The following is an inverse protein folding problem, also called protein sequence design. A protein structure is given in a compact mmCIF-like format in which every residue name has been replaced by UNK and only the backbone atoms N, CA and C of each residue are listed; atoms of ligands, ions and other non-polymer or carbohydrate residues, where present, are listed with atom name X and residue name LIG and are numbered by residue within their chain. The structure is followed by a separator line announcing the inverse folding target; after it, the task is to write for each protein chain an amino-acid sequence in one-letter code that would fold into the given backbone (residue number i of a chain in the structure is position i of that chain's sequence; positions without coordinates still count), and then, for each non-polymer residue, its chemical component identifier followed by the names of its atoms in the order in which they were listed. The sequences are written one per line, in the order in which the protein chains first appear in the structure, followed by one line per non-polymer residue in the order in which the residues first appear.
data_IF_680136760808
#
_entry.id   IF_680136760808
#
_cell.length_a   1.000
_cell.length_b   1.000
_cell.length_c   1.000
_cell.angle_alpha   90.00
_cell.angle_beta   90.00
_cell.angle_gamma   90.00
#
_symmetry.space_group_name_H-M   'P 1'
#
loop_
_entity.id
_entity.type
_entity.pdbx_description
1 polymer ?
#
# COMPACT_ATOMS: atom_id res chain seq x y z
N UNK A 1 30.08 -0.05 -10.49
CA UNK A 1 28.77 -0.10 -10.69
C UNK A 1 28.38 -1.26 -9.82
N UNK A 2 27.74 -0.52 -8.24
CA UNK A 2 27.21 -1.18 -8.02
C UNK A 2 25.30 -1.82 -8.54
N UNK A 3 25.07 -3.40 -8.57
CA UNK A 3 23.56 -3.75 -8.76
C UNK A 3 22.60 -2.89 -8.22
N UNK A 4 23.13 -2.52 -6.72
CA UNK A 4 21.82 -2.12 -5.84
C UNK A 4 21.42 -0.59 -6.14
N UNK A 5 20.50 -0.45 -5.88
CA UNK A 5 19.98 1.19 -6.25
C UNK A 5 20.45 2.17 -5.13
N UNK A 6 21.36 3.15 -5.81
CA UNK A 6 22.07 4.22 -5.01
C UNK A 6 21.60 5.02 -4.04
N UNK A 7 20.12 5.30 -5.06
CA UNK A 7 19.42 6.64 -4.22
C UNK A 7 17.80 6.39 -4.95
N UNK A 8 17.00 7.25 -4.35
CA UNK A 8 15.20 7.13 -4.49
C UNK A 8 14.94 7.39 -5.98
N UNK A 9 15.45 8.18 -6.41
CA UNK A 9 15.34 7.50 -8.02
C UNK A 9 15.21 6.66 -8.84
N UNK A 10 17.01 6.07 -8.73
CA UNK A 10 17.02 4.73 -9.38
C UNK A 10 16.57 3.88 -8.56
N UNK A 11 15.64 3.54 -7.51
CA UNK A 11 15.03 2.55 -6.90
C UNK A 11 13.27 2.74 -7.48
N UNK A 12 13.05 4.21 -7.76
CA UNK A 12 11.94 4.31 -7.86
C UNK A 12 11.45 3.91 -9.95
N UNK A 13 12.58 4.16 -10.16
CA UNK A 13 12.85 3.41 -11.96
C UNK A 13 12.97 2.43 -12.10
N UNK A 14 13.24 1.25 -10.91
CA UNK A 14 13.95 -0.29 -10.98
C UNK A 14 12.33 -0.60 -10.79
N UNK A 15 11.63 -0.04 -9.72
CA UNK A 15 10.14 -1.05 -9.42
C UNK A 15 9.20 -0.16 -10.29
N UNK A 16 8.88 0.39 -10.79
CA UNK A 16 7.95 1.03 -11.47
C UNK A 16 7.09 0.35 -12.27
N UNK A 17 7.82 -0.57 -12.89
CA UNK A 17 7.28 -1.35 -14.31
C UNK A 17 6.61 -2.72 -14.07
N UNK A 18 7.02 -2.84 -12.60
CA UNK A 18 6.38 -4.01 -11.90
C UNK A 18 4.55 -3.94 -11.90
N UNK A 19 4.55 -2.92 -10.90
CA UNK A 19 3.40 -2.81 -10.57
C UNK A 19 2.33 -2.24 -11.90
N UNK A 20 2.58 -1.05 -12.89
CA UNK A 20 2.61 -0.77 -14.30
C UNK A 20 1.74 -2.26 -15.45
N UNK A 21 2.99 -2.99 -15.33
CA UNK A 21 2.36 -4.06 -16.18
C UNK A 21 1.61 -5.16 -15.61
N UNK A 22 2.24 -5.30 -13.99
CA UNK A 22 1.49 -6.48 -13.36
C UNK A 22 -0.06 -5.62 -13.16
N UNK A 23 0.03 -4.59 -12.76
CA UNK A 23 -2.25 -5.02 -13.18
C UNK A 23 -2.51 -4.85 -14.05
N UNK A 24 -1.81 -4.55 -15.21
CA UNK A 24 -2.33 -4.52 -16.86
C UNK A 24 -2.81 -6.17 -16.74
N UNK A 25 -1.41 -6.86 -16.83
CA UNK A 25 -1.89 -8.64 -17.26
C UNK A 25 -2.72 -9.14 -16.10
N UNK A 26 -2.50 -9.03 -15.29
CA UNK A 26 -3.35 -9.26 -14.00
C UNK A 26 -4.70 -9.38 -13.87
N UNK A 27 -5.31 -8.01 -14.57
CA UNK A 27 -6.71 -7.54 -14.81
C UNK A 27 -7.25 -8.43 -15.94
N UNK A 28 -6.47 -8.14 -17.56
CA UNK A 28 -6.59 -9.21 -18.07
C UNK A 28 -7.16 -10.66 -18.20
N UNK A 29 -5.79 -11.29 -16.84
CA UNK A 29 -6.08 -12.51 -16.79
C UNK A 29 -7.25 -12.82 -15.92
N UNK A 30 -7.38 -12.25 -14.75
CA UNK A 30 -8.98 -12.05 -14.32
C UNK A 30 -10.14 -12.02 -14.75
N UNK A 31 -10.41 -11.29 -15.88
CA UNK A 31 -11.21 -11.44 -17.24
C UNK A 31 -11.85 -12.93 -17.73
N UNK A 32 -10.52 -13.54 -18.01
CA UNK A 32 -10.15 -14.75 -19.04
C UNK A 32 -10.81 -15.66 -17.37
N UNK A 33 -10.24 -15.79 -16.20
CA UNK A 33 -10.49 -16.35 -15.22
C UNK A 33 -11.86 -16.67 -14.53
N UNK A 34 -12.79 -15.58 -15.24
CA UNK A 34 -14.23 -15.40 -14.84
C UNK A 34 -15.06 -15.64 -15.68
N UNK A 35 -14.67 -15.38 -17.08
CA UNK A 35 -15.22 -15.92 -17.98
C UNK A 35 -15.23 -17.67 -18.23
N UNK A 36 -14.31 -17.91 -18.00
CA UNK A 36 -13.68 -19.63 -17.93
C UNK A 36 -14.33 -20.12 -16.64
N UNK A 37 -14.91 -19.81 -15.68
CA UNK A 37 -15.35 -19.85 -14.20
C UNK A 37 -13.99 -20.35 -13.49
N UNK A 38 -12.80 -20.21 -14.01
CA UNK A 38 -11.64 -21.26 -13.28
C UNK A 38 -11.13 -20.74 -11.87
N UNK A 39 -12.00 -21.25 -10.68
CA UNK A 39 -11.05 -20.96 -9.24
C UNK A 39 -9.70 -20.69 -9.18
N UNK A 40 -9.01 -21.38 -9.82
CA UNK A 40 -7.31 -21.49 -9.54
C UNK A 40 -6.77 -20.31 -9.85
N UNK A 41 -7.20 -19.96 -11.35
CA UNK A 41 -6.80 -18.86 -12.17
C UNK A 41 -7.46 -17.64 -11.35
N UNK A 42 -8.43 -17.34 -11.29
CA UNK A 42 -9.45 -16.44 -9.86
C UNK A 42 -8.27 -16.23 -8.86
N UNK A 43 -8.45 -17.48 -8.45
CA UNK A 43 -7.23 -16.93 -6.83
C UNK A 43 -5.91 -16.74 -7.35
N UNK A 44 -4.99 -16.91 -8.30
CA UNK A 44 -3.94 -16.77 -8.78
C UNK A 44 -3.78 -15.29 -8.86
N UNK A 45 -5.34 -14.65 -9.94
CA UNK A 45 -5.20 -13.33 -9.93
C UNK A 45 -5.48 -12.49 -8.33
N UNK A 46 -5.84 -12.80 -7.67
CA UNK A 46 -6.11 -12.00 -5.94
C UNK A 46 -4.78 -12.27 -5.39
N UNK A 47 -4.59 -13.50 -5.43
CA UNK A 47 -2.09 -13.39 -5.21
C UNK A 47 -1.90 -12.26 -5.72
N UNK A 48 -1.84 -11.80 -7.12
CA UNK A 48 -1.11 -11.30 -7.76
C UNK A 48 -1.29 -9.80 -7.43
N UNK A 49 -2.37 -9.43 -7.21
CA UNK A 49 -3.12 -8.13 -7.11
C UNK A 49 -2.90 -7.41 -5.56
N UNK A 50 -3.12 -8.27 -4.90
CA UNK A 50 -2.61 -7.88 -3.58
C UNK A 50 -0.83 -8.19 -3.53
N UNK A 51 -0.16 -8.63 -4.14
CA UNK A 51 1.05 -8.50 -4.11
C UNK A 51 2.13 -7.45 -4.92
N UNK A 52 0.92 -6.92 -6.15
CA UNK A 52 1.51 -6.09 -6.63
C UNK A 52 1.11 -4.46 -5.83
N UNK A 53 -0.01 -4.34 -5.49
CA UNK A 53 -0.51 -3.56 -4.15
C UNK A 53 1.43 -3.58 -2.88
N UNK A 54 1.31 -4.64 -2.62
CA UNK A 54 2.71 -4.58 -1.94
C UNK A 54 3.59 -3.85 -2.24
N UNK A 55 3.95 -4.16 -3.15
CA UNK A 55 4.97 -3.56 -4.12
C UNK A 55 5.25 -2.30 -4.22
N UNK A 56 3.54 -2.14 -5.04
CA UNK A 56 3.50 -0.21 -4.88
C UNK A 56 3.61 0.32 -3.64
N UNK A 57 3.52 -0.02 -2.58
CA UNK A 57 4.23 0.97 -1.40
C UNK A 57 5.86 1.55 -1.70
N UNK A 58 6.16 0.94 -1.14
CA UNK A 58 7.86 0.89 -2.08
C UNK A 58 8.50 1.88 -3.23
N UNK A 59 7.32 1.46 -4.00
CA UNK A 59 7.46 1.96 -5.80
C UNK A 59 6.84 3.69 -5.22
N UNK A 60 5.67 3.87 -4.40
CA UNK A 60 5.45 5.37 -4.44
C UNK A 60 6.41 6.27 -3.25
N UNK A 61 7.07 5.62 -2.15
CA UNK A 61 7.58 6.05 -1.36
C UNK A 61 8.99 6.37 -1.92
N UNK A 62 9.63 5.70 -3.07
CA UNK A 62 10.61 6.33 -3.53
C UNK A 62 10.25 7.50 -4.45
N UNK A 63 9.50 7.51 -5.09
CA UNK A 63 8.70 8.39 -6.01
C UNK A 63 8.44 9.64 -5.16
N UNK A 64 8.00 9.49 -3.95
CA UNK A 64 7.93 10.94 -2.74
C UNK A 64 9.33 11.31 -2.68
N UNK A 65 10.24 10.29 -2.38
CA UNK A 65 11.57 10.50 -2.14
C UNK A 65 12.45 11.15 -3.21
N UNK A 66 12.49 10.81 -4.68
CA UNK A 66 13.00 11.03 -6.14
C UNK A 66 12.42 12.72 -6.20
N UNK A 67 11.22 13.08 -5.76
CA UNK A 67 10.70 14.55 -6.12
C UNK A 67 11.22 15.41 -5.13
N UNK A 68 11.76 15.09 -4.24
CA UNK A 68 12.46 16.17 -3.33
C UNK A 68 14.19 16.45 -3.32
N UNK A 69 14.74 15.31 -3.97
CA UNK A 69 16.25 15.38 -4.37
C UNK A 69 16.16 15.90 -6.07
N UNK A 70 14.74 16.01 -6.80
CA UNK A 70 14.65 17.08 -7.82
C UNK A 70 13.86 18.55 -7.64
N UNK A 71 13.38 18.42 -6.60
CA UNK A 71 12.53 19.70 -6.22
C UNK A 71 14.13 20.87 -6.30
N UNK A 72 14.80 20.37 -5.84
CA UNK A 72 16.17 21.50 -5.25
C UNK A 72 17.39 21.35 -5.83
N UNK A 73 17.38 20.81 -7.12
CA UNK A 73 18.17 20.62 -8.11
C UNK A 73 18.21 21.81 -9.26
N UNK A 74 18.57 22.89 -9.18
CA UNK A 74 18.54 24.04 -10.23
C UNK A 74 19.45 23.80 -11.49
N UNK A 75 20.26 22.18 -11.61
CA UNK A 75 20.98 21.73 -12.66
C UNK A 75 20.39 20.70 -13.59
N UNK A 76 18.93 20.37 -13.15
CA UNK A 76 18.31 19.65 -13.56
C UNK A 76 17.01 20.80 -14.62
N UNK A 77 17.19 20.34 -15.50
CA UNK A 77 15.73 21.02 -16.28
C UNK A 77 14.50 20.28 -16.31
N UNK A 78 13.81 20.21 -15.17
CA UNK A 78 12.82 19.44 -15.20
C UNK A 78 11.30 20.37 -14.39
N UNK A 79 10.56 19.96 -15.62
CA UNK A 79 9.33 20.31 -15.15
C UNK A 79 8.61 19.90 -14.33
N UNK A 80 8.59 21.27 -13.25
CA UNK A 80 8.09 20.92 -11.43
C UNK A 80 6.45 20.63 -11.77
N UNK A 81 5.40 20.76 -13.01
CA UNK A 81 4.23 20.80 -12.99
C UNK A 81 3.93 19.41 -13.46
N UNK A 82 4.75 18.89 -14.54
CA UNK A 82 4.53 17.36 -14.76
C UNK A 82 5.30 16.62 -14.06
N UNK A 83 6.06 16.74 -12.94
CA UNK A 83 6.45 16.17 -11.09
C UNK A 83 5.23 16.44 -10.70
N UNK A 84 4.04 17.35 -10.21
CA UNK A 84 3.45 17.36 -9.23
C UNK A 84 1.93 16.96 -10.10
N UNK A 85 1.82 16.51 -11.23
CA UNK A 85 0.73 15.98 -12.07
C UNK A 85 1.04 14.15 -11.80
N UNK A 86 2.36 13.97 -12.39
CA UNK A 86 2.62 12.49 -12.08
C UNK A 86 2.06 12.32 -10.60
N UNK A 87 2.60 12.81 -9.60
CA UNK A 87 2.10 12.10 -8.22
C UNK A 87 0.56 12.36 -7.91
N UNK A 88 0.10 13.28 -8.44
CA UNK A 88 -1.41 13.30 -8.47
C UNK A 88 -1.81 11.83 -9.06
N UNK A 89 -1.67 11.75 -9.88
CA UNK A 89 -2.19 10.91 -10.63
C UNK A 89 -1.75 9.06 -10.34
N UNK A 90 -0.28 9.24 -9.93
CA UNK A 90 0.21 7.86 -8.88
C UNK A 90 -0.46 8.07 -7.60
N UNK A 91 -0.98 8.83 -6.95
CA UNK A 91 -1.47 8.80 -5.45
C UNK A 91 -3.13 8.00 -5.71
N UNK A 92 -3.50 8.38 -6.95
CA UNK A 92 -4.92 7.76 -6.91
C UNK A 92 -4.50 6.18 -7.85
N UNK A 93 -3.59 6.03 -8.49
CA UNK A 93 -3.42 4.56 -8.96
C UNK A 93 -2.75 3.89 -7.56
N UNK A 94 -2.15 4.67 -6.22
CA UNK A 94 -2.01 3.80 -5.47
C UNK A 94 -3.49 3.38 -4.17
N UNK A 95 -4.25 4.41 -4.26
CA UNK A 95 -5.21 4.44 -3.87
C UNK A 95 -6.50 3.44 -4.26
N UNK A 96 -6.68 3.05 -5.64
CA UNK A 96 -7.11 1.98 -6.12
C UNK A 96 -6.54 0.88 -5.85
N UNK A 97 -5.20 0.43 -5.96
CA UNK A 97 -4.50 -0.58 -5.79
C UNK A 97 -5.02 -1.12 -4.55
N UNK A 98 -4.60 -0.31 -3.50
CA UNK A 98 -5.52 -0.42 -2.34
C UNK A 98 -6.90 -1.13 -2.38
N UNK A 99 -7.86 -0.67 -2.39
CA UNK A 99 -8.91 -0.76 -2.93
C UNK A 99 -9.06 -2.45 -3.65
N UNK A 100 -8.35 -2.67 -4.60
CA UNK A 100 -7.81 -3.75 -5.31
C UNK A 100 -7.65 -4.94 -4.55
N UNK A 101 -6.63 -4.53 -3.66
CA UNK A 101 -5.68 -5.33 -3.25
C UNK A 101 -6.48 -6.27 -1.71
N UNK A 102 -7.32 -4.83 -1.03
CA UNK A 102 -8.43 -5.23 0.15
C UNK A 102 -9.43 -6.23 0.05
N UNK A 103 -10.08 -5.97 -1.62
CA UNK A 103 -10.85 -7.01 -1.62
C UNK A 103 -10.23 -7.95 -2.02
N UNK A 104 -9.68 -8.20 -2.91
CA UNK A 104 -8.60 -9.71 -3.50
C UNK A 104 -8.66 -10.42 -1.85
N UNK A 105 -7.15 -9.60 -1.13
CA UNK A 105 -7.51 -10.35 0.44
C UNK A 105 -8.78 -10.91 0.69
N UNK A 106 -10.18 -10.12 1.22
CA UNK A 106 -11.21 -10.52 1.27
C UNK A 106 -11.81 -11.64 0.27
N UNK A 107 -11.64 -11.87 -0.54
CA UNK A 107 -12.00 -12.98 -1.82
C UNK A 107 -11.40 -14.63 -1.68
N UNK A 108 -9.71 -14.10 -1.14
CA UNK A 108 -9.22 -15.44 -0.57
C UNK A 108 -9.38 -15.53 0.73
N UNK A 109 -9.82 -14.88 1.84
CA UNK A 109 -10.65 -15.21 3.43
C UNK A 109 -11.91 -15.84 3.06
N UNK A 110 -12.77 -15.48 2.13
CA UNK A 110 -14.37 -15.81 1.88
C UNK A 110 -13.74 -17.23 0.97
N UNK A 111 -13.18 -17.25 0.11
CA UNK A 111 -13.12 -19.11 -0.56
C UNK A 111 -12.35 -19.97 0.27
N UNK A 112 -11.48 -19.33 1.01
CA UNK A 112 -10.84 -19.84 2.51
C UNK A 112 -12.12 -20.93 3.34
N UNK A 113 -12.98 -19.87 3.47
CA UNK A 113 -13.92 -20.29 4.34
C UNK A 113 -15.29 -21.15 3.71
N UNK A 114 -15.65 -20.77 2.67
CA UNK A 114 -16.63 -21.03 1.83
C UNK A 114 -16.54 -21.80 0.30
N UNK A 115 -15.59 -21.90 -0.21
CA UNK A 115 -15.01 -22.56 -0.85
C UNK A 115 -15.66 -22.21 -2.73
N UNK A 116 -16.35 -20.83 -2.50
CA UNK A 116 -17.07 -20.18 -3.53
C UNK A 116 -16.17 -19.27 -4.67
N UNK A 117 -16.35 -19.25 -5.82
CA UNK A 117 -15.55 -18.40 -6.75
C UNK A 117 -16.05 -16.50 -6.44
N UNK A 118 -16.64 -16.37 -5.70
CA UNK A 118 -16.58 -14.67 -5.09
C UNK A 118 -17.69 -14.27 -6.27
N UNK A 119 -18.52 -14.62 -7.13
CA UNK A 119 -18.91 -14.06 -8.58
C UNK A 119 -18.94 -12.46 -8.48
N UNK A 120 -19.78 -12.13 -7.96
CA UNK A 120 -19.97 -10.19 -7.91
C UNK A 120 -18.95 -9.74 -7.25
N UNK A 121 -18.02 -10.32 -6.49
CA UNK A 121 -16.75 -9.52 -6.26
C UNK A 121 -15.79 -9.91 -6.55
N UNK A 122 -15.69 -10.66 -8.38
CA UNK A 122 -14.64 -10.83 -8.89
C UNK A 122 -15.23 -9.46 -10.07
N UNK A 123 -16.29 -9.22 -10.47
CA UNK A 123 -16.63 -7.86 -11.30
C UNK A 123 -15.97 -6.66 -10.39
N UNK A 124 -16.58 -6.58 -9.56
CA UNK A 124 -15.88 -5.43 -8.82
C UNK A 124 -14.63 -5.45 -8.86
N UNK A 125 -13.88 -6.41 -8.62
CA UNK A 125 -12.48 -6.39 -8.13
C UNK A 125 -11.86 -5.94 -10.22
N UNK A 126 -12.22 -7.04 -10.96
CA UNK A 126 -12.15 -6.65 -12.14
C UNK A 126 -11.82 -4.97 -12.52
N UNK A 127 -13.05 -4.88 -12.55
CA UNK A 127 -13.55 -3.27 -12.74
C UNK A 127 -12.49 -2.04 -12.04
N UNK A 128 -12.24 -2.06 -10.62
CA UNK A 128 -11.34 -1.58 -9.82
C UNK A 128 -9.83 -1.57 -10.59
N UNK A 129 -9.64 -3.07 -11.25
CA UNK A 129 -8.41 -3.31 -11.28
C UNK A 129 -8.15 -2.63 -12.92
N UNK A 130 -9.30 -2.55 -13.78
CA UNK A 130 -9.04 -2.43 -14.66
C UNK A 130 -8.67 -0.41 -14.66
N UNK A 131 -9.62 -0.25 -13.54
CA UNK A 131 -9.11 1.93 -13.37
C UNK A 131 -7.66 1.86 -12.55
N UNK A 132 -7.20 1.03 -12.02
CA UNK A 132 -6.32 1.27 -12.09
C UNK A 132 -4.91 0.95 -12.60
N UNK A 133 -5.00 0.39 -13.46
CA UNK A 133 -4.51 -0.40 -14.83
C UNK A 133 -4.66 1.05 -15.90
N UNK A 134 -5.47 1.90 -15.75
CA UNK A 134 -5.41 2.83 -16.44
C UNK A 134 -4.55 3.84 -16.15
N UNK A 135 -4.91 3.95 -14.95
CA UNK A 135 -4.24 5.26 -13.90
C UNK A 135 -2.45 4.87 -14.15
N UNK A 136 -2.07 3.64 -14.12
CA UNK A 136 -0.84 3.11 -13.87
C UNK A 136 0.01 3.81 -15.04
N UNK A 137 -0.81 3.39 -16.20
CA UNK A 137 -0.51 4.05 -17.58
C UNK A 137 -0.33 5.73 -18.01
N UNK A 138 -1.36 6.23 -16.87
CA UNK A 138 -0.92 7.51 -17.19
C UNK A 138 -0.13 7.64 -16.27
N UNK A 139 -0.08 7.25 -15.27
CA UNK A 139 1.65 7.50 -14.20
C UNK A 139 2.64 7.71 -15.46
N UNK A 140 3.13 6.28 -15.33
CA UNK A 140 3.66 5.80 -16.31
C UNK A 140 3.88 6.84 -17.58
N UNK A 141 3.39 7.35 -18.42
CA UNK A 141 3.48 8.16 -19.26
C UNK A 141 3.98 9.44 -19.04
N UNK A 142 3.34 10.05 -17.85
CA UNK A 142 3.71 11.69 -17.24
C UNK A 142 4.67 11.36 -17.00
N UNK A 143 5.70 10.77 -15.96
CA UNK A 143 6.91 10.33 -15.56
C UNK A 143 7.78 9.89 -16.73
N UNK A 144 7.64 9.05 -17.72
CA UNK A 144 8.20 9.33 -18.78
C UNK A 144 8.69 10.52 -19.47
N UNK A 145 7.81 11.38 -18.87
CA UNK A 145 8.14 12.76 -20.09
C UNK A 145 9.02 13.79 -19.27
N UNK A 146 9.14 13.51 -18.08
CA UNK A 146 9.80 13.93 -16.72
C UNK A 146 11.08 13.77 -17.55
N UNK A 147 11.53 12.68 -17.59
CA UNK A 147 13.00 11.82 -17.79
C UNK A 147 13.00 12.09 -19.21
N UNK A 148 12.33 12.49 -20.21
CA UNK A 148 12.26 12.71 -21.67
C UNK A 148 11.97 13.70 -22.32
N UNK A 149 12.93 15.00 -22.26
CA UNK A 149 12.39 16.19 -22.75
C UNK A 149 11.87 16.12 -24.39
N UNK A 150 12.46 15.49 -24.87
CA UNK A 150 12.24 15.66 -26.40
C UNK A 150 10.92 14.49 -26.87
N UNK A 151 10.09 14.17 -25.67
CA UNK A 151 9.05 13.13 -25.70
C UNK A 151 7.62 14.35 -25.62
N UNK A 152 8.11 15.86 -25.16
CA UNK A 152 6.96 16.59 -24.77
C UNK A 152 6.45 17.44 -25.78
N UNK A 153 7.44 17.60 -26.84
CA UNK A 153 6.53 18.20 -28.00
C UNK A 153 5.39 17.39 -28.61
N UNK A 154 4.32 18.19 -28.96
CA UNK A 154 3.10 17.67 -29.66
C UNK A 154 2.14 17.36 -29.27
N UNK A 155 1.70 16.96 -27.99
CA UNK A 155 0.25 16.75 -27.63
C UNK A 155 0.12 17.90 -26.34
N UNK A 156 1.15 18.60 -25.25
CA UNK A 156 0.67 19.81 -24.38
C UNK A 156 1.64 20.72 -24.54
N UNK A 157 1.66 21.16 -26.01
CA UNK A 157 2.41 22.60 -26.22
C UNK A 157 0.81 23.83 -25.90
N UNK A 158 -0.25 23.31 -25.71
CA UNK A 158 -1.54 23.60 -24.85
C UNK A 158 -1.52 23.57 -23.64
N UNK A 159 -0.88 23.10 -23.03
CA UNK A 159 -0.98 22.61 -21.44
C UNK A 159 0.92 23.64 -21.09
N UNK A 160 1.27 23.90 -21.81
CA UNK A 160 2.51 25.08 -21.31
C UNK A 160 1.28 25.96 -20.74
N UNK A 161 0.66 26.43 -20.57
CA UNK A 161 -0.44 26.84 -19.27
C UNK A 161 -1.16 26.64 -18.73
N UNK A 162 0.07 25.78 -18.10
CA UNK A 162 -0.96 25.81 -15.97
C UNK A 162 -1.37 27.32 -15.88
N UNK A 163 -2.53 27.22 -15.39
CA UNK A 163 -2.77 28.69 -15.04
C UNK A 163 -1.73 28.96 -14.00
N UNK A 164 -1.45 30.18 -13.69
CA UNK A 164 -0.72 30.26 -13.12
C UNK A 164 -0.54 30.70 -11.11
N UNK A 165 -1.83 30.41 -11.08
CA UNK A 165 -2.35 29.29 -9.87
C UNK A 165 -1.76 28.62 -9.40
N UNK A 166 -1.45 27.07 -10.58
CA UNK A 166 -0.60 25.87 -10.39
C UNK A 166 0.65 26.12 -10.80
N UNK A 167 1.13 27.10 -10.97
CA UNK A 167 2.56 27.51 -11.27
C UNK A 167 3.44 27.96 -9.72
N UNK A 168 2.38 28.32 -9.13
CA UNK A 168 3.18 29.01 -7.82
C UNK A 168 3.40 27.90 -6.85
N UNK A 169 4.83 27.96 -6.66
CA UNK A 169 5.82 27.63 -5.99
C UNK A 169 5.19 26.63 -4.56
N UNK A 170 5.09 25.34 -5.06
CA UNK A 170 5.24 24.49 -3.72
C UNK A 170 3.62 23.86 -3.43
N UNK A 171 2.45 24.65 -4.74
CA UNK A 171 1.22 23.89 -4.26
C UNK A 171 0.77 23.00 -5.41
N UNK A 172 0.74 21.50 -5.28
CA UNK A 172 0.70 20.70 -6.01
C UNK A 172 -0.49 20.96 -6.62
N UNK A 173 -1.85 21.39 -6.51
CA UNK A 173 -2.82 21.42 -6.30
C UNK A 173 -3.85 19.48 -5.93
N UNK A 174 -4.88 19.65 -6.84
CA UNK A 174 -5.66 18.48 -6.66
C UNK A 174 -5.50 17.76 -5.18
N UNK A 175 -5.99 16.40 -5.21
CA UNK A 175 -5.44 15.67 -3.67
C UNK A 175 -4.49 15.64 -3.05
N UNK A 176 -3.59 16.29 -3.44
CA UNK A 176 -1.77 16.18 -2.60
C UNK A 176 -2.18 17.37 -1.81
N UNK A 177 -2.69 18.60 -2.63
CA UNK A 177 -3.40 19.91 -1.85
C UNK A 177 -4.20 19.32 -1.11
N UNK A 178 -5.66 18.82 -1.43
CA UNK A 178 -6.48 18.51 -0.48
C UNK A 178 -6.32 18.27 0.87
N UNK A 179 -5.05 17.13 0.70
CA UNK A 179 -4.61 15.96 1.68
C UNK A 179 -3.93 17.06 3.07
N UNK A 180 -2.92 17.41 2.13
CA UNK A 180 -1.79 18.88 2.63
C UNK A 180 -2.79 19.57 3.90
N UNK A 181 -3.75 20.06 3.38
CA UNK A 181 -4.66 21.22 3.99
C UNK A 181 -5.76 20.85 4.73
N UNK A 182 -6.16 19.45 4.69
CA UNK A 182 -6.81 18.61 5.54
C UNK A 182 -6.34 18.03 7.04
N UNK A 183 -4.60 17.88 6.22
CA UNK A 183 -3.92 17.47 8.12
C UNK A 183 -3.39 18.46 8.73
N UNK A 184 -2.85 19.40 7.29
CA UNK A 184 -1.88 20.74 8.51
C UNK A 184 -2.45 21.95 8.26
N UNK A 185 -3.38 21.99 7.19
CA UNK A 185 -3.60 23.31 6.77
C UNK A 185 -5.01 23.75 7.81
N UNK A 186 -4.54 25.08 8.03
CA UNK A 186 -5.86 26.48 8.69
C UNK A 186 -6.03 25.90 10.20
N UNK A 187 -7.08 26.92 10.47
CA UNK A 187 -6.97 27.26 12.04
C UNK A 187 -8.24 25.80 13.08
N UNK A 188 -8.23 24.97 12.26
CA UNK A 188 -8.62 23.65 12.38
C UNK A 188 -7.45 23.05 13.33
N UNK A 189 -7.25 23.25 14.99
CA UNK A 189 -5.67 22.21 15.37
C UNK A 189 -6.63 20.62 16.11
N UNK A 190 -7.58 20.40 15.77
CA UNK A 190 -8.79 19.24 15.92
C UNK A 190 -8.27 18.29 14.87
N UNK A 191 -8.08 18.44 13.63
CA UNK A 191 -7.77 17.38 12.56
C UNK A 191 -7.07 16.55 12.90
N UNK A 192 -5.78 17.17 12.98
CA UNK A 192 -4.45 16.03 13.35
C UNK A 192 -4.33 15.06 13.98
N UNK A 193 -5.58 15.46 15.84
CA UNK A 193 -5.96 14.28 16.69
C UNK A 193 -6.66 13.97 16.36
N UNK A 194 -7.73 13.70 15.80
CA UNK A 194 -8.44 13.36 15.19
C UNK A 194 -8.07 12.12 14.23
N UNK A 195 -7.35 12.51 13.18
CA UNK A 195 -6.69 11.49 11.74
C UNK A 195 -5.91 10.41 12.90
N UNK A 196 -5.03 10.65 13.87
CA UNK A 196 -3.91 10.34 14.95
C UNK A 196 -4.87 9.45 15.85
N UNK A 197 -6.03 10.05 16.11
CA UNK A 197 -6.77 9.15 16.90
C UNK A 197 -7.68 7.38 16.63
N UNK A 198 -7.95 8.00 15.22
CA UNK A 198 -8.94 6.96 14.22
C UNK A 198 -7.27 5.95 13.58
N UNK A 199 -6.17 6.25 13.51
CA UNK A 199 -5.01 5.59 13.07
C UNK A 199 -4.64 4.53 14.59
N UNK A 200 -4.74 4.93 15.52
CA UNK A 200 -4.50 4.01 16.77
C UNK A 200 -5.64 3.15 16.76
N UNK A 201 -6.72 3.56 16.83
CA UNK A 201 -7.89 3.02 16.36
C UNK A 201 -7.62 1.58 15.31
N UNK A 202 -7.49 1.88 14.51
CA UNK A 202 -7.12 1.07 13.47
C UNK A 202 -5.73 0.28 13.56
N UNK A 203 -4.94 0.92 14.56
CA UNK A 203 -3.80 -0.34 14.65
C UNK A 203 -4.26 -0.99 15.89
N UNK A 204 -5.11 -0.75 16.95
CA UNK A 204 -5.26 -1.80 18.09
C UNK A 204 -6.53 -2.68 17.22
N UNK A 205 -7.25 -2.39 16.20
CA UNK A 205 -7.85 -3.46 15.47
C UNK A 205 -7.00 -4.46 15.13
N UNK A 206 -5.74 -4.57 14.42
CA UNK A 206 -4.97 -4.84 13.11
C UNK A 206 -4.43 -5.48 13.86
N UNK A 207 -3.45 -5.02 15.21
CA UNK A 207 -2.54 -5.73 15.94
C UNK A 207 -3.40 -6.77 16.69
N UNK A 208 -4.35 -6.51 17.47
CA UNK A 208 -5.18 -7.11 18.44
C UNK A 208 -5.11 -8.54 17.67
N UNK A 209 -6.17 -8.56 16.23
CA UNK A 209 -6.73 -9.68 15.30
C UNK A 209 -4.86 -10.47 14.92
N UNK A 210 -4.09 -9.65 15.02
CA UNK A 210 -2.42 -10.41 14.81
C UNK A 210 -2.07 -11.53 15.71
N UNK A 211 -2.22 -10.67 17.14
CA UNK A 211 -2.00 -11.21 18.18
C UNK A 211 -2.49 -12.16 18.66
N UNK A 212 -4.15 -12.05 18.54
CA UNK A 212 -4.68 -13.28 18.51
C UNK A 212 -4.37 -14.56 18.06
N UNK A 213 -4.33 -14.02 17.01
CA UNK A 213 -3.80 -15.29 15.74
C UNK A 213 -2.42 -15.99 16.17
N UNK A 214 -1.63 -14.99 16.09
CA UNK A 214 -0.39 -15.61 16.47
C UNK A 214 -0.31 -16.40 17.61
N UNK A 215 -0.44 -15.95 18.80
CA UNK A 215 -0.53 -16.42 19.78
C UNK A 215 -1.37 -18.06 20.06
N UNK A 216 -2.93 -18.14 19.26
CA UNK A 216 -3.12 -19.48 18.93
C UNK A 216 -1.96 -20.34 17.94
N UNK A 217 -1.39 -19.93 17.16
CA UNK A 217 -0.34 -20.22 16.35
C UNK A 217 0.82 -20.95 16.82
N UNK A 218 1.17 -20.27 18.28
CA UNK A 218 2.25 -20.65 18.87
C UNK A 218 1.35 -21.85 19.90
N UNK A 219 0.51 -21.63 20.60
CA UNK A 219 -0.27 -23.03 20.90
C UNK A 219 -0.92 -22.17 22.44
N UNK A 220 -0.68 -20.89 22.80
CA UNK A 220 -1.99 -20.16 23.62
C UNK A 220 -3.26 -20.96 23.65
N UNK A 221 -4.09 -20.86 24.52
CA UNK A 221 -5.41 -21.48 24.59
C UNK A 221 -5.42 -22.61 23.33
N UNK A 222 -4.62 -23.51 22.57
CA UNK A 222 -4.82 -24.51 21.73
C UNK A 222 -6.13 -25.38 22.12
N UNK A 223 -6.11 -25.83 23.39
CA UNK A 223 -6.96 -26.85 23.63
C UNK A 223 -8.49 -26.57 23.86
N UNK A 224 -8.30 -25.24 23.40
CA UNK A 224 -9.90 -24.76 23.74
C UNK A 224 -10.57 -23.99 22.19
N UNK A 225 -9.61 -23.65 21.66
CA UNK A 225 -9.98 -22.24 20.28
C UNK A 225 -9.50 -23.29 19.54
N UNK A 226 -10.33 -23.64 18.67
CA UNK A 226 -9.68 -24.12 17.14
C UNK A 226 -9.49 -22.92 15.98
N UNK A 227 -8.31 -23.14 14.77
CA UNK A 227 -7.53 -22.14 14.10
C UNK A 227 -8.88 -21.03 13.51
N UNK A 228 -9.64 -22.30 13.16
CA UNK A 228 -11.11 -21.41 11.98
C UNK A 228 -11.96 -20.61 13.36
N UNK A 229 -11.90 -20.65 14.61
CA UNK A 229 -12.64 -19.93 15.41
C UNK A 229 -11.58 -17.95 14.87
N UNK A 230 -10.27 -18.22 15.33
CA UNK A 230 -9.49 -16.85 15.65
C UNK A 230 -10.14 -16.39 13.85
N UNK A 231 -9.65 -17.33 12.73
CA UNK A 231 -9.44 -16.89 11.70
C UNK A 231 -10.89 -16.01 11.05
N UNK A 232 -11.77 -16.27 11.98
CA UNK A 232 -12.95 -15.60 11.61
C UNK A 232 -12.80 -13.65 12.03
N UNK A 233 -12.08 -13.71 12.77
CA UNK A 233 -11.38 -12.10 13.31
C UNK A 233 -10.68 -11.17 12.06
N UNK A 234 -10.35 -11.88 11.17
CA UNK A 234 -9.96 -11.05 9.82
C UNK A 234 -10.15 -10.13 9.55
N UNK A 235 -11.57 -10.43 8.83
CA UNK A 235 -12.37 -9.22 8.55
C UNK A 235 -12.11 -7.81 9.46
N UNK A 236 -12.29 -8.04 10.56
CA UNK A 236 -12.01 -6.94 11.86
C UNK A 236 -10.74 -6.91 11.60
N UNK A 237 -9.49 -7.26 11.25
CA UNK A 237 -7.99 -6.85 11.16
C UNK A 237 -8.22 -6.16 9.54
N UNK A 238 -8.72 -6.78 8.64
CA UNK A 238 -8.74 -5.87 7.32
C UNK A 238 -9.17 -4.56 7.78
N UNK A 239 -10.51 -4.21 8.45
CA UNK A 239 -11.37 -2.59 8.78
C UNK A 239 -9.71 -1.74 9.28
N UNK A 240 -9.03 -2.37 10.26
CA UNK A 240 -8.59 -2.34 10.92
C UNK A 240 -6.90 -1.61 10.11
N UNK A 241 -6.44 -2.40 9.04
CA UNK A 241 -5.72 -2.27 7.86
C UNK A 241 -6.41 -0.91 7.04
N UNK A 242 -7.24 -1.11 6.95
CA UNK A 242 -7.96 0.00 5.72
C UNK A 242 -8.27 1.10 6.65
N UNK A 243 -8.31 1.39 7.87
CA UNK A 243 -8.50 2.61 8.26
C UNK A 243 -6.99 3.15 8.81
N UNK A 244 -5.75 2.31 8.94
CA UNK A 244 -4.39 2.28 8.94
C UNK A 244 -3.60 2.73 7.82
N UNK A 245 -3.91 2.16 6.99
CA UNK A 245 -3.37 2.37 5.54
C UNK A 245 -4.29 3.74 5.42
N UNK A 246 -5.40 3.94 5.19
CA UNK A 246 -5.84 6.03 4.77
C UNK A 246 -5.04 6.62 5.43
N UNK A 247 -4.96 6.24 6.54
CA UNK A 247 -4.95 7.71 8.08
C UNK A 247 -3.24 7.58 7.39
N UNK A 248 -2.96 6.44 7.53
CA UNK A 248 -1.28 6.64 7.22
C UNK A 248 -0.60 7.18 5.60
N UNK A 249 -1.48 7.10 4.99
CA UNK A 249 -1.34 7.63 3.50
C UNK A 249 -1.52 9.07 3.84
N UNK A 250 -2.45 9.71 4.61
CA UNK A 250 -2.70 11.30 4.46
C UNK A 250 -1.94 11.73 5.22
N UNK A 251 -1.22 11.62 6.62
CA UNK A 251 -0.31 11.49 7.37
C UNK A 251 1.17 11.67 6.19
N UNK A 252 1.12 10.87 5.52
CA UNK A 252 2.71 10.38 4.69
C UNK A 252 2.59 11.89 3.59
N UNK A 253 1.58 12.00 2.71
CA UNK A 253 1.51 12.82 1.31
C UNK A 253 1.53 14.57 2.32
N UNK A 254 0.88 15.00 3.78
CA UNK A 254 0.50 16.27 3.90
C UNK A 254 1.96 16.33 4.32
N UNK A 255 3.04 15.38 4.72
CA UNK A 255 4.50 15.88 5.22
C UNK A 255 5.59 14.94 4.89
N UNK A 256 5.34 14.39 3.49
CA UNK A 256 6.37 13.17 2.75
C UNK A 256 7.90 13.24 2.95
N UNK A 257 8.00 15.16 2.69
CA UNK A 257 9.54 15.44 3.03
C UNK A 257 10.27 14.90 4.64
N UNK A 258 9.18 15.12 5.03
CA UNK A 258 9.61 14.69 6.88
C UNK A 258 9.79 13.22 7.18
N UNK A 259 8.86 12.43 6.44
CA UNK A 259 9.09 11.14 6.40
C UNK A 259 9.78 10.37 5.64
N UNK A 260 10.12 10.79 4.51
CA UNK A 260 11.14 10.16 3.80
C UNK A 260 13.07 10.50 4.21
N UNK A 261 13.01 11.33 4.67
CA UNK A 261 14.10 12.24 5.79
C UNK A 261 14.19 11.19 7.08
N UNK A 262 13.33 10.22 7.57
CA UNK A 262 13.48 10.00 8.85
C UNK A 262 14.30 8.79 8.57
N UNK A 263 15.42 8.20 9.23
CA UNK A 263 16.27 7.03 9.18
C UNK A 263 14.96 5.78 9.72
N UNK A 264 14.25 5.87 11.22
CA UNK A 264 13.41 4.85 11.21
C UNK A 264 11.98 4.55 10.06
N UNK A 265 11.66 5.12 8.73
CA UNK A 265 10.96 4.94 8.49
C UNK A 265 10.87 3.58 7.26
N UNK A 266 12.18 3.79 6.67
CA UNK A 266 12.20 2.55 5.93
C UNK A 266 12.23 1.36 6.63
N UNK A 267 12.51 1.06 7.66
CA UNK A 267 12.35 -0.03 8.35
C UNK A 267 10.84 -0.35 9.28
N UNK A 268 10.22 0.96 8.82
CA UNK A 268 8.52 0.93 9.34
C UNK A 268 8.10 0.22 8.10
N UNK A 269 8.26 0.72 7.38
CA UNK A 269 7.56 0.36 5.78
C UNK A 269 7.99 -1.49 4.99
N UNK A 270 9.44 -1.36 5.61
CA UNK A 270 9.75 -3.29 5.56
C UNK A 270 9.15 -3.98 6.71
N UNK A 271 8.55 -3.52 7.46
CA UNK A 271 8.06 -4.35 8.29
C UNK A 271 6.75 -4.34 8.18
N UNK A 272 5.73 -3.73 7.73
CA UNK A 272 4.26 -3.60 7.61
C UNK A 272 4.46 -4.39 6.49
N UNK A 273 5.71 -3.97 4.87
CA UNK A 273 5.44 -5.37 3.77
C UNK A 273 5.48 -6.77 4.07
N UNK A 274 6.31 -7.17 5.29
CA UNK A 274 6.33 -8.32 5.82
C UNK A 274 4.99 -8.82 6.56
N UNK A 275 4.40 -8.22 7.22
CA UNK A 275 3.15 -8.07 8.30
C UNK A 275 2.07 -8.03 6.82
N UNK A 276 2.08 -7.73 6.23
CA UNK A 276 0.76 -8.05 5.40
C UNK A 276 1.50 -9.30 4.59
N UNK A 277 2.55 -9.62 4.24
CA UNK A 277 2.75 -10.91 3.30
C UNK A 277 3.11 -12.12 4.65
N UNK A 278 2.65 -11.85 5.86
CA UNK A 278 2.30 -13.04 6.74
C UNK A 278 1.23 -12.96 7.49
N UNK A 279 0.31 -11.60 7.13
CA UNK A 279 -1.19 -11.96 7.22
C UNK A 279 -2.20 -12.72 6.02
N UNK A 280 -1.47 -12.55 5.01
CA UNK A 280 -1.82 -12.50 3.72
C UNK A 280 -1.43 -14.74 3.97
N UNK A 281 -0.30 -14.74 4.35
CA UNK A 281 0.05 -16.72 4.89
C UNK A 281 -1.23 -16.99 5.66
N UNK A 282 -1.44 -16.31 6.99
CA UNK A 282 -2.50 -16.94 7.46
C UNK A 282 -4.06 -16.91 7.36
N UNK A 283 -4.37 -16.11 6.70
CA UNK A 283 -5.36 -16.20 5.65
C UNK A 283 -5.96 -17.11 4.69
N UNK A 284 -4.63 -17.92 3.97
CA UNK A 284 -4.50 -19.18 3.10
C UNK A 284 -4.26 -20.52 3.02
N UNK A 285 -3.78 -20.42 4.11
CA UNK A 285 -2.99 -21.61 4.77
C UNK A 285 -4.30 -22.65 5.26
N UNK A 286 -4.31 -23.56 4.48
CA UNK A 286 -4.94 -24.98 4.60
C UNK A 286 -4.60 -25.24 5.69
N UNK A 287 -3.51 -25.82 6.01
CA UNK A 287 -3.20 -26.69 6.64
C UNK A 287 -3.45 -25.99 8.25
N UNK A 288 -3.07 -24.75 8.57
CA UNK A 288 -3.66 -23.91 9.90
C UNK A 288 -4.98 -23.80 9.87
N UNK A 289 -5.45 -23.48 8.72
CA UNK A 289 -6.87 -23.66 8.56
C UNK A 289 -8.01 -25.09 9.05
N UNK A 290 -7.30 -26.14 9.30
CA UNK A 290 -7.54 -27.46 9.25
C UNK A 290 -7.76 -27.75 10.69
N UNK A 291 -6.57 -26.57 11.22
CA UNK A 291 -6.14 -26.86 12.99
C UNK A 291 -7.66 -27.08 14.20
N UNK A 292 -8.00 -27.94 14.35
CA UNK A 292 -9.32 -28.14 15.43
C UNK A 292 -8.46 -27.91 16.69
N UNK A 293 -9.28 -27.89 17.86
CA UNK A 293 -8.78 -27.78 19.20
C UNK A 293 -8.04 -28.76 19.70
N UNK A 294 -6.94 -28.49 20.58
CA UNK A 294 -6.33 -29.83 21.50
C UNK A 294 -5.41 -29.66 19.99
N UNK A 295 -5.36 -29.26 18.84
CA UNK A 295 -4.44 -29.63 17.67
C UNK A 295 -2.99 -28.45 18.03
N UNK A 296 -1.84 -29.28 17.73
CA UNK A 296 -0.58 -27.93 17.82
C UNK A 296 -0.02 -27.98 16.26
N UNK A 297 0.35 -26.43 15.82
CA UNK A 297 0.44 -25.76 14.75
C UNK A 297 2.16 -26.45 14.63
N UNK A 298 2.68 -26.68 13.46
CA UNK A 298 4.01 -26.80 13.03
C UNK A 298 5.03 -25.89 13.91
N UNK A 299 6.63 -25.97 13.67
CA UNK A 299 7.49 -24.95 14.55
C UNK A 299 7.79 -24.23 13.35
N UNK A 300 7.39 -24.38 12.48
CA UNK A 300 7.51 -23.41 11.32
C UNK A 300 6.42 -22.54 11.08
N UNK A 301 5.42 -22.68 11.29
CA UNK A 301 4.24 -22.01 11.61
C UNK A 301 3.99 -21.12 12.90
N UNK A 302 4.74 -21.27 14.26
CA UNK A 302 5.04 -20.89 15.56
C UNK A 302 6.09 -19.34 14.94
N UNK A 303 7.35 -20.01 14.06
CA UNK A 303 8.17 -18.99 14.02
C UNK A 303 7.51 -17.90 13.09
N UNK A 304 6.93 -18.17 12.08
CA UNK A 304 6.06 -17.02 11.10
C UNK A 304 5.27 -16.28 12.16
N UNK A 305 4.71 -17.10 13.12
CA UNK A 305 3.50 -16.37 14.15
C UNK A 305 4.33 -14.96 14.68
N UNK A 306 5.53 -15.60 15.39
CA UNK A 306 6.56 -14.59 15.63
C UNK A 306 7.11 -13.65 14.98
N UNK A 307 7.54 -13.92 13.50
CA UNK A 307 7.59 -12.71 13.04
C UNK A 307 6.73 -11.94 12.50
N UNK A 308 5.71 -12.41 12.41
CA UNK A 308 4.13 -11.74 12.35
C UNK A 308 4.20 -10.32 13.56
N UNK A 309 4.01 -10.74 14.73
CA UNK A 309 3.92 -10.69 15.75
C UNK A 309 4.86 -8.71 16.12
N UNK A 310 6.62 -9.63 15.89
CA UNK A 310 7.39 -8.63 15.72
C UNK A 310 7.30 -7.37 14.92
N UNK A 311 6.55 -7.94 13.34
CA UNK A 311 6.77 -6.96 12.10
C UNK A 311 5.71 -5.80 12.93
N UNK A 312 4.57 -5.88 13.27
CA UNK A 312 3.96 -4.99 13.97
C UNK A 312 4.26 -4.47 15.26
N UNK A 313 5.26 -4.98 15.92
CA UNK A 313 5.73 -4.54 17.15
C UNK A 313 6.44 -2.96 16.28
N UNK A 314 7.17 -3.93 15.15
CA UNK A 314 8.44 -3.13 14.96
C UNK A 314 7.77 -1.68 14.36
N UNK A 315 6.63 -2.19 13.52
CA UNK A 315 5.53 -0.72 12.82
C UNK A 315 5.32 0.69 13.97
N UNK A 316 4.71 -0.23 15.17
CA UNK A 316 4.53 0.76 15.76
C UNK A 316 5.82 1.07 16.57
N UNK A 317 6.47 0.40 16.96
CA UNK A 317 7.45 1.02 17.16
C UNK A 317 8.19 2.41 16.51
N UNK A 318 8.51 2.10 15.33
CA UNK A 318 9.12 3.65 14.89
C UNK A 318 7.60 3.83 14.24
N UNK A 319 6.58 3.78 14.53
CA UNK A 319 5.33 4.89 13.41
C UNK A 319 5.59 5.86 15.31
N UNK A 320 5.87 5.57 16.15
CA UNK A 320 6.04 6.37 17.49
C UNK A 320 7.36 7.12 17.79
N UNK A 321 8.28 6.33 17.13
CA UNK A 321 9.66 7.37 17.07
C UNK A 321 9.94 8.67 16.26
N UNK A 322 8.81 8.16 15.33
CA UNK A 322 9.17 9.28 14.22
C UNK A 322 8.74 10.80 14.53
N UNK A 323 7.35 11.06 15.64
CA UNK A 323 7.74 12.64 16.06
C UNK A 323 8.95 13.10 16.64
N UNK A 324 9.51 12.16 17.87
CA UNK A 324 10.90 12.38 18.62
C UNK A 324 11.81 12.46 18.54
N UNK A 325 12.56 11.50 17.09
CA UNK A 325 13.84 11.60 16.36
C UNK A 325 14.32 12.88 15.57
N UNK A 326 13.32 14.05 15.78
CA UNK A 326 13.79 15.16 15.17
C UNK A 326 12.53 16.55 15.58
N UNK A 327 11.99 16.25 16.46
CA UNK A 327 11.90 17.32 17.76
C UNK A 327 12.85 18.33 18.54
N UNK A 328 13.73 18.13 18.28
CA UNK A 328 14.88 18.76 19.02
C UNK A 328 15.49 19.65 18.24
N UNK A 329 14.57 20.97 17.88
CA UNK A 329 15.24 21.93 17.23
C UNK A 329 14.00 22.90 18.11
#
# INVERSE_FOLDING_TARGET
MGMLPSSGPHLHILLVHIPILGFIVTTIWLYFAIRKNNLCHQKGCWYSMFLLFVVSIPTYISGAASRWNVQYRDDLDVDLGLVFLHQNVALWTILFACLVAILSWFALWRNQRKGDACGRLNWTILGLGAITSWLAVQAGSIGGRINHPEVRTGLYDGAAALPDNLAVAGNPGGFVDFAYNLILGGDQYWRWPAFEALHFIGMALIFGVTLIISLRVIGFAKEHISFQAVHRLLPIGFLGLCINLDTGFLFFIGDSGRYVAMPGFPYKIAALVIAMIVGLYFTVNKRLYALQAGQDATLNDKYVAYIYIISWATVIFFGRQLPYIFGGG
#
